data_IF_397128824742
#
_entry.id   IF_397128824742
#
_cell.length_a   1.000
_cell.length_b   1.000
_cell.length_c   1.000
_cell.angle_alpha   90.00
_cell.angle_beta   90.00
_cell.angle_gamma   90.00
#
_symmetry.space_group_name_H-M   'P 1'
#
loop_
_entity.id
_entity.type
_entity.pdbx_description
1 polymer ?
#
# COMPACT_ATOMS: atom_id res chain seq x y z
N UNK A 1 22.36 29.81 1.14
CA UNK A 1 21.38 29.08 1.37
C UNK A 1 21.04 28.99 3.03
N UNK A 2 19.92 28.91 3.51
CA UNK A 2 19.02 29.78 4.18
C UNK A 2 19.50 28.43 5.67
N UNK A 3 19.60 29.40 6.90
CA UNK A 3 19.85 28.30 8.12
C UNK A 3 18.46 28.61 8.97
N UNK A 4 18.50 27.51 9.78
CA UNK A 4 17.73 27.72 10.57
C UNK A 4 18.49 27.39 12.17
N UNK A 5 18.48 28.55 13.07
CA UNK A 5 19.26 28.43 14.29
C UNK A 5 18.25 27.61 15.67
N UNK A 6 19.11 26.71 16.10
CA UNK A 6 18.51 26.40 17.25
C UNK A 6 19.62 26.89 18.48
N UNK A 7 18.96 27.12 19.42
CA UNK A 7 19.47 27.66 20.41
C UNK A 7 19.38 26.37 22.11
N UNK A 8 20.29 25.69 22.66
CA UNK A 8 20.38 24.96 23.35
C UNK A 8 21.24 25.10 24.35
N UNK A 9 20.72 24.90 25.91
CA UNK A 9 21.56 25.27 27.44
C UNK A 9 22.55 26.44 26.79
N UNK A 10 21.84 27.52 26.26
CA UNK A 10 22.32 28.78 25.79
C UNK A 10 23.28 28.89 25.15
N UNK A 11 23.96 28.09 24.42
CA UNK A 11 24.67 27.70 22.80
C UNK A 11 23.36 27.85 21.83
N UNK A 12 24.11 28.76 20.77
CA UNK A 12 23.35 28.65 19.68
C UNK A 12 23.98 28.00 18.27
N UNK A 13 23.33 27.12 17.61
CA UNK A 13 23.42 26.26 16.52
C UNK A 13 22.83 26.62 15.48
N UNK A 14 23.60 26.24 13.89
CA UNK A 14 23.06 26.95 12.96
C UNK A 14 22.69 25.56 12.41
N UNK A 15 21.78 25.32 11.68
CA UNK A 15 21.72 23.91 10.90
C UNK A 15 21.21 24.26 9.47
N UNK A 16 21.59 23.74 8.49
CA UNK A 16 20.83 24.07 7.03
C UNK A 16 19.52 23.69 6.91
N UNK A 17 19.24 24.52 6.09
CA UNK A 17 17.82 24.18 5.27
C UNK A 17 18.28 23.38 3.93
N UNK A 18 17.22 22.54 3.60
CA UNK A 18 16.78 22.15 2.26
C UNK A 18 15.69 22.64 1.62
N UNK A 19 15.88 22.87 0.80
CA UNK A 19 14.23 23.15 -0.04
C UNK A 19 13.45 22.50 -1.13
N UNK A 20 12.34 21.22 -1.22
CA UNK A 20 12.45 20.39 -2.36
C UNK A 20 11.74 21.19 -3.39
N UNK A 21 11.61 20.36 -4.91
CA UNK A 21 11.26 21.05 -5.56
C UNK A 21 9.53 21.43 -5.73
N UNK A 22 8.72 21.62 -4.71
CA UNK A 22 7.58 21.36 -4.61
C UNK A 22 7.63 22.63 -3.12
N UNK A 23 8.85 23.03 -3.11
CA UNK A 23 8.98 23.96 -1.44
C UNK A 23 8.86 23.65 -0.23
N UNK A 24 8.76 22.36 0.02
CA UNK A 24 8.63 21.63 1.05
C UNK A 24 10.51 21.61 1.73
N UNK A 25 10.32 22.35 3.18
CA UNK A 25 11.04 22.72 3.88
C UNK A 25 12.04 21.91 4.93
N UNK A 26 13.29 21.24 4.27
CA UNK A 26 13.77 20.46 5.49
C UNK A 26 14.90 21.20 6.37
N UNK A 27 15.09 20.28 7.73
CA UNK A 27 16.29 21.37 8.47
C UNK A 27 17.05 20.39 8.71
N UNK A 28 18.30 20.08 8.01
CA UNK A 28 19.01 19.21 8.32
C UNK A 28 19.58 18.60 9.77
N UNK A 29 19.67 17.64 10.25
CA UNK A 29 20.05 17.02 11.87
C UNK A 29 21.03 16.08 11.72
N UNK A 30 22.09 16.01 10.32
CA UNK A 30 22.21 14.91 10.04
C UNK A 30 23.39 14.92 11.26
N UNK A 31 24.25 16.12 11.47
CA UNK A 31 25.20 16.58 12.52
C UNK A 31 24.97 17.05 14.01
N UNK A 32 23.48 16.85 14.22
CA UNK A 32 22.77 17.56 15.46
C UNK A 32 23.35 16.80 16.49
N UNK A 33 23.50 15.42 16.55
CA UNK A 33 24.10 14.51 18.29
C UNK A 33 25.76 14.87 17.98
N UNK A 34 26.40 15.12 17.08
CA UNK A 34 27.70 15.43 17.26
C UNK A 34 28.37 16.84 17.42
N UNK A 35 27.10 17.24 17.69
CA UNK A 35 27.61 18.99 17.84
C UNK A 35 26.90 19.36 19.27
N UNK A 36 25.26 18.95 19.77
CA UNK A 36 24.88 19.09 20.48
C UNK A 36 25.02 17.96 21.55
N UNK A 37 25.56 16.77 21.45
CA UNK A 37 24.93 15.58 22.02
C UNK A 37 23.54 15.50 22.50
N UNK A 38 22.49 16.18 21.68
CA UNK A 38 21.32 15.97 21.88
C UNK A 38 20.46 14.93 20.51
N UNK A 39 19.29 14.37 20.98
CA UNK A 39 18.61 13.40 19.81
C UNK A 39 17.56 14.55 19.54
N UNK A 40 16.41 14.11 18.41
CA UNK A 40 15.36 14.93 18.49
C UNK A 40 14.31 13.60 19.04
N UNK A 41 13.35 14.05 19.04
CA UNK A 41 11.80 12.79 19.78
C UNK A 41 10.71 13.25 19.04
N UNK A 42 10.46 12.23 17.91
CA UNK A 42 9.53 12.55 17.36
C UNK A 42 9.13 10.62 17.25
N UNK A 43 8.10 10.80 18.13
CA UNK A 43 7.34 9.26 18.04
C UNK A 43 6.20 9.27 16.91
N UNK A 44 6.45 8.65 15.93
CA UNK A 44 5.84 8.19 14.65
C UNK A 44 6.39 8.61 14.02
N UNK A 45 7.73 9.64 13.47
CA UNK A 45 8.00 10.50 12.17
C UNK A 45 7.36 11.39 11.84
N UNK A 46 6.27 11.55 13.09
CA UNK A 46 5.32 12.89 11.78
C UNK A 46 6.26 14.17 11.86
N UNK A 47 7.02 14.78 11.87
CA UNK A 47 8.05 15.90 11.79
C UNK A 47 9.74 15.51 11.36
N UNK A 48 9.25 13.90 10.88
CA UNK A 48 11.01 13.66 10.23
C UNK A 48 10.84 13.47 9.06
N UNK A 49 11.50 14.22 7.82
CA UNK A 49 11.65 13.26 6.83
C UNK A 49 12.78 12.83 6.53
N UNK A 50 12.78 11.27 6.23
CA UNK A 50 13.44 10.07 6.44
C UNK A 50 14.66 10.30 5.66
N UNK A 51 14.48 10.48 4.35
CA UNK A 51 14.76 10.61 2.76
C UNK A 51 14.33 11.62 2.07
N UNK A 52 15.33 11.69 1.05
CA UNK A 52 14.94 12.60 -0.59
C UNK A 52 14.50 11.69 -1.12
N UNK A 53 13.41 12.04 -1.80
CA UNK A 53 12.74 10.75 -3.07
C UNK A 53 11.97 11.98 -4.54
N UNK A 54 12.44 11.01 -5.49
CA UNK A 54 11.72 11.76 -6.64
C UNK A 54 11.11 10.68 -7.14
N UNK A 55 9.70 10.02 -6.35
CA UNK A 55 8.95 9.01 -7.06
C UNK A 55 7.51 9.30 -6.83
N UNK A 56 7.07 10.16 -5.35
CA UNK A 56 6.08 10.91 -5.53
C UNK A 56 5.50 11.68 -4.76
N UNK A 57 5.09 12.56 -5.05
CA UNK A 57 4.77 13.80 -4.28
C UNK A 57 2.95 13.73 -3.40
N UNK A 58 2.99 14.47 -2.45
CA UNK A 58 1.89 14.70 -2.07
C UNK A 58 1.66 15.82 -1.29
N UNK A 59 0.81 16.62 -1.69
CA UNK A 59 0.29 17.64 -1.14
C UNK A 59 -1.50 17.56 -0.55
N UNK A 60 -1.27 17.29 0.73
CA UNK A 60 -2.47 16.41 2.06
C UNK A 60 -3.17 17.99 1.94
N UNK A 61 -3.08 19.11 2.29
CA UNK A 61 -3.92 20.08 1.92
C UNK A 61 -4.87 20.35 0.63
N UNK A 62 -3.78 20.50 -0.40
CA UNK A 62 -4.63 20.53 -1.87
C UNK A 62 -5.42 19.35 -2.54
N UNK A 63 -5.00 18.19 -1.55
CA UNK A 63 -5.32 17.17 -2.13
C UNK A 63 -4.52 16.64 -3.83
N UNK A 64 -3.68 17.00 -3.34
CA UNK A 64 -2.29 16.67 -4.82
C UNK A 64 -1.62 15.42 -4.65
N UNK A 65 -1.65 14.46 -5.36
CA UNK A 65 -0.91 13.12 -5.85
C UNK A 65 -0.20 13.18 -7.14
N UNK A 66 1.22 12.92 -7.26
CA UNK A 66 1.66 12.80 -8.21
C UNK A 66 2.61 11.47 -8.09
N UNK A 67 2.89 11.18 -9.14
CA UNK A 67 4.21 10.01 -9.94
C UNK A 67 4.84 10.67 -10.50
N UNK A 68 5.88 10.67 -10.29
CA UNK A 68 7.10 11.63 -11.10
C UNK A 68 6.38 12.56 -11.80
N UNK A 69 5.73 13.48 -11.30
CA UNK A 69 5.31 14.61 -11.47
C UNK A 69 4.76 14.57 -12.40
N UNK A 70 3.84 13.51 -12.29
CA UNK A 70 2.58 13.45 -13.24
C UNK A 70 1.13 13.47 -12.57
N UNK A 71 -0.16 13.92 -12.66
CA UNK A 71 -1.18 13.84 -11.88
C UNK A 71 -1.68 12.44 -11.82
N UNK A 72 -1.92 12.35 -10.30
CA UNK A 72 -2.89 10.72 -10.50
C UNK A 72 -3.98 10.35 -11.18
N UNK A 73 -5.04 11.67 -10.93
CA UNK A 73 -6.22 12.07 -12.10
C UNK A 73 -5.59 11.98 -13.95
N UNK A 74 -4.62 11.81 -14.40
CA UNK A 74 -4.34 11.30 -15.87
C UNK A 74 -3.88 10.23 -16.01
N UNK A 75 -2.62 9.52 -14.87
CA UNK A 75 -2.35 8.28 -15.11
C UNK A 75 -3.36 7.43 -15.12
N UNK A 76 -4.28 7.78 -13.98
CA UNK A 76 -5.57 7.05 -13.93
C UNK A 76 -6.32 6.92 -15.25
N UNK A 77 -6.41 7.89 -16.05
CA UNK A 77 -7.49 8.13 -16.79
C UNK A 77 -6.61 7.40 -18.60
N UNK A 78 -5.33 7.70 -18.48
CA UNK A 78 -4.53 7.21 -19.80
C UNK A 78 -3.93 6.25 -20.06
N UNK A 79 -3.18 6.20 -18.76
CA UNK A 79 -2.03 4.91 -18.96
C UNK A 79 -2.50 3.63 -18.79
N UNK A 80 -2.16 2.30 -18.55
CA UNK A 80 -1.83 1.07 -18.08
C UNK A 80 -1.27 0.95 -17.17
N UNK A 81 -1.60 -0.07 -15.85
CA UNK A 81 -0.52 -0.24 -14.51
C UNK A 81 0.62 -0.77 -14.93
N UNK A 82 0.92 -1.08 -16.50
CA UNK A 82 2.20 -1.48 -16.65
C UNK A 82 2.71 -0.16 -16.81
N UNK A 83 2.90 0.60 -17.24
CA UNK A 83 3.23 1.92 -17.64
C UNK A 83 3.90 2.53 -16.66
N UNK A 84 2.51 2.94 -15.35
CA UNK A 84 2.81 2.66 -14.26
C UNK A 84 3.84 2.43 -13.51
N UNK A 85 3.95 1.55 -13.35
CA UNK A 85 4.81 0.74 -12.53
C UNK A 85 6.02 0.67 -13.03
N UNK A 86 6.28 0.69 -14.80
CA UNK A 86 7.47 1.31 -15.41
C UNK A 86 7.74 2.67 -14.48
N UNK A 87 6.94 3.80 -14.67
CA UNK A 87 7.09 5.11 -14.13
C UNK A 87 8.09 5.74 -12.89
N UNK A 88 6.80 4.36 -11.90
CA UNK A 88 7.40 4.79 -10.76
C UNK A 88 9.06 4.03 -10.55
N UNK A 89 9.36 3.01 -11.03
CA UNK A 89 10.42 2.33 -10.58
C UNK A 89 11.70 3.16 -11.35
N UNK A 90 11.73 3.65 -13.02
CA UNK A 90 12.43 3.99 -13.64
C UNK A 90 12.69 5.64 -13.77
N UNK A 91 11.57 6.36 -13.48
CA UNK A 91 11.16 7.62 -13.22
C UNK A 91 10.45 8.11 -14.34
N UNK A 92 10.93 7.63 -15.92
CA UNK A 92 9.75 8.29 -16.71
C UNK A 92 8.71 7.02 -17.24
N UNK A 93 7.68 7.94 -18.14
CA UNK A 93 6.81 6.91 -18.91
C UNK A 93 7.89 5.71 -20.04
N UNK A 94 7.39 4.71 -20.21
CA UNK A 94 8.36 4.11 -20.88
C UNK A 94 7.83 3.96 -22.97
N UNK A 95 8.38 4.03 -23.40
CA UNK A 95 8.59 4.12 -24.96
C UNK A 95 7.87 3.05 -25.42
N UNK A 96 6.99 2.51 -26.32
CA UNK A 96 6.52 1.68 -26.96
C UNK A 96 7.52 0.24 -26.50
N UNK A 97 8.44 0.11 -27.49
CA UNK A 97 9.65 -0.73 -27.46
C UNK A 97 10.17 -1.46 -25.92
N UNK A 98 10.43 -0.34 -24.53
CA UNK A 98 10.64 -0.23 -23.74
C UNK A 98 9.20 -1.23 -23.10
N UNK A 99 7.76 -0.55 -22.81
CA UNK A 99 6.93 -1.14 -22.67
C UNK A 99 6.66 -2.79 -23.18
N UNK A 100 6.53 -2.82 -24.33
CA UNK A 100 6.75 -4.41 -24.93
C UNK A 100 7.68 -5.20 -24.87
N UNK A 101 9.05 -4.69 -24.55
CA UNK A 101 9.82 -5.41 -23.75
C UNK A 101 9.43 -5.74 -22.21
N UNK A 102 9.06 -4.61 -21.36
CA UNK A 102 8.65 -4.73 -20.30
C UNK A 102 7.14 -6.15 -19.92
N UNK A 103 6.38 -5.90 -20.42
CA UNK A 103 5.47 -6.74 -20.26
C UNK A 103 5.51 -8.16 -20.80
N UNK A 104 6.45 -8.61 -22.28
CA UNK A 104 7.19 -9.89 -22.61
C UNK A 104 7.51 -10.46 -21.49
N UNK A 105 8.63 -9.62 -20.68
CA UNK A 105 9.39 -10.08 -19.80
C UNK A 105 8.66 -10.39 -18.01
N UNK A 106 7.45 -9.59 -17.77
CA UNK A 106 6.58 -9.88 -16.61
C UNK A 106 5.43 -10.81 -17.61
N UNK A 107 5.57 -10.97 -18.90
CA UNK A 107 4.85 -12.54 -19.05
C UNK A 107 5.60 -13.80 -18.59
N UNK A 108 6.87 -13.83 -19.18
CA UNK A 108 8.05 -14.74 -18.91
C UNK A 108 8.11 -15.23 -17.30
N UNK A 109 8.47 -14.42 -16.14
CA UNK A 109 8.31 -14.49 -14.90
C UNK A 109 6.89 -14.67 -14.04
N UNK A 110 5.51 -14.45 -15.09
CA UNK A 110 4.25 -14.90 -14.41
C UNK A 110 4.66 -16.32 -13.81
N UNK A 111 5.05 -17.29 -14.24
CA UNK A 111 5.22 -18.77 -14.19
C UNK A 111 5.72 -19.03 -13.16
N UNK A 112 5.40 -18.94 -11.85
CA UNK A 112 6.01 -19.44 -10.59
C UNK A 112 6.47 -20.56 -10.31
N UNK A 113 7.52 -21.15 -9.59
CA UNK A 113 8.21 -22.60 -9.67
C UNK A 113 6.95 -23.25 -8.95
N UNK A 114 6.57 -24.62 -8.70
CA UNK A 114 6.21 -25.33 -8.17
C UNK A 114 5.79 -25.74 -6.97
N UNK A 115 7.21 -25.64 -6.00
CA UNK A 115 7.59 -25.30 -5.01
C UNK A 115 6.71 -24.26 -3.84
N UNK A 116 6.00 -23.33 -4.27
CA UNK A 116 5.32 -22.25 -3.97
C UNK A 116 3.96 -22.78 -3.68
N UNK A 117 3.47 -23.67 -4.75
CA UNK A 117 2.46 -24.48 -3.90
C UNK A 117 2.33 -25.49 -3.09
N UNK A 118 3.37 -26.14 -2.61
CA UNK A 118 4.12 -26.75 -1.60
C UNK A 118 3.59 -25.57 -0.39
N UNK A 119 4.04 -24.52 -0.73
CA UNK A 119 4.23 -24.06 0.98
C UNK A 119 2.82 -23.30 0.67
N UNK A 120 1.66 -22.88 -0.07
CA UNK A 120 0.86 -22.50 -0.04
C UNK A 120 -0.15 -23.69 0.86
N UNK A 121 -0.11 -24.92 0.28
CA UNK A 121 -0.23 -26.12 0.77
C UNK A 121 0.15 -26.53 2.42
N UNK A 122 0.67 -25.96 2.90
CA UNK A 122 0.92 -26.44 4.39
C UNK A 122 0.43 -24.97 5.47
N UNK A 123 -0.43 -24.67 4.81
CA UNK A 123 -1.28 -23.88 5.74
C UNK A 123 -2.85 -24.33 5.81
N UNK A 124 -3.92 -24.30 6.79
CA UNK A 124 -5.10 -24.32 6.59
C UNK A 124 -5.34 -22.92 5.91
N UNK A 125 -6.45 -23.92 4.94
CA UNK A 125 -7.66 -23.41 4.05
C UNK A 125 -8.03 -21.84 4.75
N UNK A 126 -8.03 -22.09 6.00
CA UNK A 126 -8.49 -20.80 6.90
C UNK A 126 -7.81 -19.83 6.95
N UNK A 127 -6.23 -19.60 6.70
CA UNK A 127 -5.15 -19.10 7.19
C UNK A 127 -5.68 -17.48 6.72
N UNK A 128 -5.32 -16.46 7.13
CA UNK A 128 -5.24 -15.00 6.31
C UNK A 128 -4.63 -14.84 5.05
N UNK A 129 -4.85 -14.53 4.21
CA UNK A 129 -4.17 -14.24 2.83
C UNK A 129 -3.20 -13.42 3.20
N UNK A 130 -3.10 -12.60 3.64
CA UNK A 130 -1.89 -11.47 4.05
C UNK A 130 -0.73 -12.57 4.42
N UNK A 131 -1.19 -13.36 5.59
CA UNK A 131 -0.05 -13.90 6.27
C UNK A 131 0.26 -15.05 5.04
N UNK A 132 -0.22 -15.59 4.43
CA UNK A 132 0.51 -16.82 3.55
C UNK A 132 0.85 -15.77 2.67
N UNK A 133 0.48 -14.66 2.11
CA UNK A 133 1.41 -14.07 0.61
C UNK A 133 2.99 -13.68 1.89
N UNK A 134 2.68 -13.29 2.46
CA UNK A 134 4.44 -12.50 3.76
C UNK A 134 4.89 -13.62 3.25
N UNK A 135 4.56 -15.13 3.56
CA UNK A 135 5.36 -16.02 3.92
C UNK A 135 5.94 -16.47 2.35
N UNK A 136 4.95 -16.66 1.53
CA UNK A 136 5.29 -16.83 0.12
C UNK A 136 6.41 -16.37 -0.46
N UNK A 137 6.41 -15.00 -0.31
CA UNK A 137 7.06 -13.87 -0.53
C UNK A 137 9.08 -13.87 0.19
N UNK A 138 8.44 -14.03 1.30
CA UNK A 138 10.21 -13.97 1.91
C UNK A 138 10.32 -15.68 1.51
N UNK A 139 10.03 -16.56 1.29
CA UNK A 139 10.60 -17.16 -0.02
C UNK A 139 10.65 -17.77 -1.19
N UNK A 140 10.33 -16.64 -1.32
CA UNK A 140 10.45 -16.44 -3.22
C UNK A 140 11.10 -16.27 -3.82
N UNK A 141 12.40 -15.67 -3.35
CA UNK A 141 14.06 -15.68 -3.89
C UNK A 141 14.26 -16.72 -3.97
N UNK A 142 14.02 -17.81 -2.92
CA UNK A 142 14.86 -19.35 -3.08
C UNK A 142 14.46 -20.00 -3.90
N UNK A 143 13.34 -20.02 -4.80
CA UNK A 143 13.12 -20.71 -5.87
C UNK A 143 13.53 -20.44 -7.13
N UNK A 144 14.76 -19.28 -7.51
CA UNK A 144 15.34 -18.38 -8.59
C UNK A 144 16.24 -18.45 -8.52
N UNK A 145 16.88 -18.29 -9.41
CA UNK A 145 19.03 -18.00 -8.89
C UNK A 145 19.09 -16.45 -9.04
N UNK A 146 19.37 -15.86 -8.23
CA UNK A 146 19.20 -14.48 -7.83
C UNK A 146 20.13 -14.03 -6.28
N UNK A 147 20.96 -12.83 -7.08
CA UNK A 147 21.81 -12.11 -5.84
C UNK A 147 20.37 -11.24 -4.95
N UNK A 148 19.22 -11.23 -4.95
CA UNK A 148 18.05 -10.36 -4.25
C UNK A 148 18.26 -9.35 -4.61
N UNK A 149 18.88 -8.81 -5.56
CA UNK A 149 18.73 -6.82 -5.59
C UNK A 149 19.17 -6.90 -7.39
N UNK A 150 18.94 -7.88 -8.42
CA UNK A 150 19.04 -7.28 -9.91
C UNK A 150 17.35 -6.79 -9.83
N UNK A 151 18.22 -6.57 -11.51
CA UNK A 151 16.60 -6.08 -12.26
C UNK A 151 15.52 -7.06 -12.97
N UNK A 152 16.67 -8.41 -12.75
CA UNK A 152 15.49 -9.34 -13.14
C UNK A 152 15.04 -9.61 -11.58
N UNK A 153 15.29 -9.54 -10.81
CA UNK A 153 14.70 -9.88 -9.32
C UNK A 153 13.63 -8.52 -9.07
N UNK A 154 13.46 -7.35 -9.33
CA UNK A 154 12.55 -6.80 -9.50
C UNK A 154 11.16 -7.14 -10.61
N UNK A 155 11.66 -7.79 -11.77
CA UNK A 155 10.45 -8.15 -12.66
C UNK A 155 9.88 -9.43 -12.07
N UNK A 156 10.47 -10.29 -11.48
CA UNK A 156 9.99 -11.50 -10.98
C UNK A 156 9.18 -11.19 -10.03
N UNK A 157 9.28 -10.26 -8.95
CA UNK A 157 8.48 -9.42 -7.67
C UNK A 157 7.35 -8.86 -8.32
N UNK A 158 7.10 -8.36 -9.52
CA UNK A 158 6.23 -7.57 -9.97
C UNK A 158 5.01 -8.59 -10.57
N UNK A 159 5.72 -9.55 -11.41
CA UNK A 159 4.95 -10.75 -12.02
C UNK A 159 4.84 -11.99 -11.30
N UNK A 160 5.21 -12.46 -10.31
CA UNK A 160 5.48 -13.09 -9.26
C UNK A 160 4.01 -12.69 -8.03
N UNK A 161 4.10 -11.60 -7.94
CA UNK A 161 3.26 -11.01 -7.19
C UNK A 161 1.66 -11.37 -7.50
N UNK A 162 1.40 -11.06 -8.62
CA UNK A 162 0.40 -11.51 -9.25
C UNK A 162 -0.07 -12.52 -9.72
N UNK A 163 0.84 -13.77 -9.60
CA UNK A 163 0.39 -14.94 -9.67
C UNK A 163 0.09 -15.93 -8.31
N UNK A 164 1.05 -15.37 -7.21
CA UNK A 164 1.15 -15.51 -6.06
C UNK A 164 -0.18 -15.07 -4.95
N UNK A 165 -0.75 -13.96 -5.40
CA UNK A 165 -1.87 -13.34 -5.16
C UNK A 165 -3.24 -14.36 -5.60
N UNK A 166 -3.15 -14.54 -6.43
CA UNK A 166 -4.05 -15.68 -7.35
C UNK A 166 -4.14 -17.16 -6.70
N UNK A 167 -3.15 -17.64 -7.08
CA UNK A 167 -2.76 -18.46 -5.81
C UNK A 167 -3.73 -18.96 -4.82
N UNK A 168 -3.19 -17.85 -3.86
CA UNK A 168 -3.33 -17.71 -2.70
C UNK A 168 -5.18 -17.74 -2.36
N UNK A 169 -5.96 -16.83 -3.75
CA UNK A 169 -7.02 -16.71 -3.41
C UNK A 169 -7.71 -18.28 -3.92
N UNK A 170 -7.54 -18.88 -4.95
CA UNK A 170 -7.66 -20.25 -5.31
C UNK A 170 -7.53 -21.63 -4.07
N UNK A 171 -6.51 -21.68 -3.91
CA UNK A 171 -6.05 -22.52 -2.44
C UNK A 171 -7.16 -22.77 -1.63
N UNK A 172 -7.46 -21.53 -1.37
CA UNK A 172 -8.26 -20.89 -0.22
C UNK A 172 -9.67 -21.16 -0.60
N UNK A 173 -10.01 -21.23 -1.72
CA UNK A 173 -11.54 -21.36 -2.11
C UNK A 173 -11.40 -23.16 -2.65
N UNK A 174 -10.24 -23.75 -2.43
CA UNK A 174 -10.26 -25.06 -2.93
C UNK A 174 -10.33 -25.50 -4.69
N UNK A 175 -10.29 -24.63 -5.44
CA UNK A 175 -9.72 -24.39 -6.88
C UNK A 175 -9.08 -24.60 -7.53
N UNK A 176 -8.39 -25.79 -8.67
CA UNK A 176 -7.34 -25.83 -8.99
C UNK A 176 -6.23 -24.57 -9.42
N UNK A 177 -5.14 -24.51 -9.39
CA UNK A 177 -4.74 -23.41 -9.87
C UNK A 177 -5.12 -23.25 -11.61
N UNK A 178 -4.40 -22.06 -11.90
CA UNK A 178 -4.98 -21.43 -13.54
C UNK A 178 -3.07 -20.51 -13.69
N UNK A 179 -2.66 -21.29 -14.41
CA UNK A 179 -1.58 -20.56 -15.14
C UNK A 179 -1.30 -19.61 -15.84
N UNK A 180 -0.85 -18.31 -15.91
CA UNK A 180 -0.60 -17.65 -16.74
C UNK A 180 -0.64 -17.53 -18.24
N UNK A 181 -1.33 -16.68 -18.99
CA UNK A 181 -2.13 -16.84 -20.91
C UNK A 181 -1.07 -15.55 -20.79
N UNK A 182 -1.00 -16.08 -22.57
CA UNK A 182 0.00 -14.92 -23.39
C UNK A 182 -1.25 -13.95 -23.82
N UNK A 183 -0.22 -12.33 -24.03
CA UNK A 183 -1.22 -11.61 -24.65
C UNK A 183 -2.47 -11.06 -24.03
N UNK A 184 -2.15 -11.02 -22.13
CA UNK A 184 -2.85 -10.21 -21.53
C UNK A 184 -2.38 -9.25 -20.66
N UNK A 185 -3.01 -8.13 -20.49
CA UNK A 185 -2.68 -7.19 -19.86
C UNK A 185 -2.31 -7.54 -18.46
N UNK A 186 -1.72 -6.63 -17.45
CA UNK A 186 -1.02 -7.59 -15.60
C UNK A 186 -2.32 -7.03 -15.05
N UNK A 187 -3.46 -6.95 -15.51
CA UNK A 187 -4.97 -6.98 -14.60
C UNK A 187 -5.71 -7.79 -15.38
N UNK A 188 -5.63 -7.88 -16.66
CA UNK A 188 -6.19 -9.12 -16.98
C UNK A 188 -5.88 -10.82 -17.14
N UNK A 189 -4.25 -10.76 -16.98
CA UNK A 189 -3.53 -11.61 -16.77
C UNK A 189 -4.31 -12.65 -14.77
N UNK A 190 -4.05 -11.39 -13.71
CA UNK A 190 -4.72 -11.58 -12.53
C UNK A 190 -6.47 -12.43 -12.59
N UNK A 191 -7.07 -11.73 -13.29
CA UNK A 191 -8.62 -11.43 -13.19
C UNK A 191 -8.67 -13.44 -14.02
N UNK A 192 -7.71 -13.49 -14.85
CA UNK A 192 -7.67 -14.91 -15.39
C UNK A 192 -7.46 -16.33 -14.42
N UNK A 193 -6.31 -15.78 -13.64
CA UNK A 193 -5.71 -16.87 -12.92
C UNK A 193 -6.88 -16.91 -11.66
N UNK A 194 -7.50 -15.54 -11.17
CA UNK A 194 -8.15 -15.71 -10.56
C UNK A 194 -9.81 -16.50 -10.73
N UNK A 195 -10.43 -16.53 -11.68
CA UNK A 195 -11.66 -17.10 -12.72
C UNK A 195 -12.01 -17.79 -13.87
N UNK A 196 -10.26 -18.02 -13.96
CA UNK A 196 -10.47 -18.72 -15.33
C UNK A 196 -10.79 -20.33 -14.82
N UNK A 197 -11.28 -21.21 -16.18
CA UNK A 197 -11.00 -22.73 -16.01
C UNK A 197 -9.59 -23.34 -16.49
N UNK A 198 -9.52 -24.36 -15.54
CA UNK A 198 -7.59 -24.21 -16.06
C UNK A 198 -7.28 -25.26 -17.33
N UNK A 199 -8.53 -25.17 -17.82
CA UNK A 199 -8.00 -25.81 -19.76
C UNK A 199 -8.81 -24.56 -20.30
N UNK A 200 -9.94 -23.61 -20.03
CA UNK A 200 -10.44 -22.54 -20.85
C UNK A 200 -9.77 -21.63 -21.18
N UNK A 201 -10.27 -21.03 -22.77
CA UNK A 201 -9.89 -19.56 -23.39
C UNK A 201 -10.41 -18.55 -21.93
N UNK A 202 -9.27 -17.72 -22.00
CA UNK A 202 -9.80 -16.35 -21.09
C UNK A 202 -10.79 -15.29 -21.66
N UNK A 203 -11.55 -15.13 -20.50
CA UNK A 203 -12.78 -14.72 -20.79
C UNK A 203 -12.82 -13.61 -19.83
N UNK A 204 -12.45 -12.25 -20.20
CA UNK A 204 -12.28 -11.03 -19.45
C UNK A 204 -13.44 -10.03 -19.45
N UNK A 205 -14.21 -9.61 -18.89
CA UNK A 205 -14.88 -8.58 -18.94
C UNK A 205 -14.31 -6.96 -18.99
N UNK A 206 -14.46 -6.47 -19.90
CA UNK A 206 -13.12 -5.51 -19.99
C UNK A 206 -13.97 -3.94 -18.92
N UNK A 207 -14.88 -3.84 -18.98
CA UNK A 207 -14.95 -2.76 -17.49
C UNK A 207 -14.80 -3.39 -16.00
N UNK A 208 -14.56 -4.71 -15.99
CA UNK A 208 -13.78 -5.43 -15.07
C UNK A 208 -12.33 -4.60 -14.98
N UNK A 209 -11.65 -5.45 -16.16
CA UNK A 209 -10.34 -5.04 -16.24
C UNK A 209 -9.96 -3.85 -16.11
N UNK A 210 -10.47 -2.90 -16.82
CA UNK A 210 -10.54 -1.04 -16.75
C UNK A 210 -10.75 -0.95 -15.39
N UNK A 211 -11.86 -1.09 -14.29
CA UNK A 211 -11.76 -1.07 -13.48
C UNK A 211 -10.16 -1.57 -12.10
N UNK A 212 -9.91 -3.00 -12.29
CA UNK A 212 -9.20 -3.43 -11.65
C UNK A 212 -7.62 -2.74 -11.81
N UNK A 213 -7.25 -2.11 -13.51
CA UNK A 213 -6.19 -1.15 -14.02
C UNK A 213 -6.26 -0.13 -13.06
N UNK A 214 -7.38 0.76 -12.84
CA UNK A 214 -7.19 1.75 -12.12
C UNK A 214 -7.01 1.43 -10.85
N UNK A 215 -7.91 0.65 -9.89
CA UNK A 215 -7.76 -0.29 -9.09
C UNK A 215 -5.92 -0.37 -8.56
N UNK A 216 -5.46 -0.61 -9.01
CA UNK A 216 -3.70 -0.82 -9.21
C UNK A 216 -3.17 0.10 -9.44
N UNK A 217 -3.24 1.39 -10.58
CA UNK A 217 -2.67 2.47 -10.38
C UNK A 217 -2.94 3.36 -9.20
N UNK A 218 -4.27 3.30 -8.63
CA UNK A 218 -4.25 4.16 -6.88
C UNK A 218 -3.34 3.98 -5.89
N UNK A 219 -3.22 2.44 -6.17
CA UNK A 219 -2.11 1.90 -4.92
C UNK A 219 -0.86 1.59 -5.25
N UNK A 220 -0.65 2.15 -6.05
CA UNK A 220 0.94 2.11 -7.15
C UNK A 220 1.94 2.35 -5.97
N UNK A 221 1.76 3.67 -5.69
CA UNK A 221 2.54 4.08 -4.65
C UNK A 221 1.94 5.27 -3.61
N UNK A 222 2.63 5.54 -2.73
CA UNK A 222 2.00 6.50 -1.51
C UNK A 222 2.86 7.34 -0.61
N UNK A 223 4.12 7.71 -1.16
CA UNK A 223 5.24 8.12 -0.29
C UNK A 223 5.51 7.52 0.83
N UNK A 224 6.35 8.34 1.82
CA UNK A 224 6.61 7.43 3.08
C UNK A 224 6.01 7.10 3.97
N UNK A 225 4.97 5.81 3.67
CA UNK A 225 3.74 5.63 4.14
C UNK A 225 4.72 4.01 5.36
N UNK A 226 3.61 3.93 6.06
CA UNK A 226 4.26 2.67 7.34
C UNK A 226 5.24 1.42 6.24
N UNK A 227 4.53 1.01 5.18
CA UNK A 227 5.26 -0.04 4.87
C UNK A 227 6.11 -0.02 3.36
N UNK A 228 6.03 1.39 3.13
CA UNK A 228 7.24 1.85 2.16
C UNK A 228 8.58 2.04 3.31
N UNK A 229 8.22 2.85 4.09
CA UNK A 229 9.20 2.95 5.03
C UNK A 229 10.07 1.55 5.70
N UNK A 230 9.09 0.64 5.93
CA UNK A 230 9.49 -0.77 6.64
C UNK A 230 10.08 -1.52 5.06
N UNK A 231 10.17 -1.14 4.28
CA UNK A 231 10.58 -1.63 3.15
C UNK A 231 12.40 -1.08 3.03
N UNK A 232 12.24 0.21 2.85
CA UNK A 232 12.96 0.71 3.31
C UNK A 232 14.08 0.98 4.13
N UNK A 233 13.62 0.47 5.57
CA UNK A 233 14.55 0.09 6.61
C UNK A 233 14.75 -0.89 6.60
N UNK A 234 14.44 -2.41 6.18
CA UNK A 234 15.09 -3.71 6.15
C UNK A 234 16.33 -3.75 4.75
N UNK A 235 15.53 -3.15 3.66
CA UNK A 235 16.75 -3.28 2.41
C UNK A 235 17.82 -2.22 2.37
N UNK A 236 17.72 -1.44 3.63
CA UNK A 236 18.98 -0.53 4.50
C UNK A 236 20.07 -1.42 4.87
N UNK A 237 19.83 -2.64 5.24
CA UNK A 237 20.47 -3.38 6.00
C UNK A 237 21.28 -4.42 5.10
N UNK A 238 20.74 -4.21 3.43
CA UNK A 238 21.27 -4.66 2.20
C UNK A 238 20.44 -5.89 2.54
N UNK A 239 19.30 -6.33 3.20
CA UNK A 239 18.77 -7.51 2.96
C UNK A 239 17.95 -7.37 1.44
N UNK A 240 18.16 -8.70 1.13
CA UNK A 240 17.24 -9.18 -0.48
C UNK A 240 15.76 -8.30 -0.55
N UNK A 241 15.54 -7.66 -1.65
CA UNK A 241 14.58 -7.10 -2.25
C UNK A 241 13.36 -7.92 -1.81
N UNK A 242 13.03 -9.43 -2.20
CA UNK A 242 12.57 -10.63 -1.56
C UNK A 242 11.98 -10.18 -0.20
N UNK A 243 12.94 -10.40 0.80
CA UNK A 243 12.74 -10.04 2.24
C UNK A 243 12.03 -8.97 2.39
N UNK A 244 12.67 -7.78 1.94
CA UNK A 244 12.33 -6.40 1.81
C UNK A 244 10.71 -6.11 1.76
N UNK A 245 10.47 -6.76 0.58
CA UNK A 245 9.02 -6.80 0.08
C UNK A 245 7.95 -7.28 0.84
N UNK A 246 8.52 -9.31 1.50
CA UNK A 246 7.80 -9.49 2.67
C UNK A 246 7.83 -8.40 4.03
N UNK A 247 8.68 -8.23 4.21
CA UNK A 247 8.01 -6.86 5.28
C UNK A 247 7.31 -5.83 5.28
N UNK A 248 7.30 -5.56 3.81
CA UNK A 248 6.92 -4.33 3.39
C UNK A 248 5.18 -5.04 3.42
N UNK A 249 4.46 -6.36 3.04
CA UNK A 249 3.52 -7.05 3.02
C UNK A 249 3.21 -7.11 4.70
N UNK A 250 3.93 -7.62 5.45
CA UNK A 250 3.72 -7.58 7.18
C UNK A 250 3.26 -6.31 7.70
N UNK A 251 3.95 -5.15 7.30
CA UNK A 251 3.35 -3.92 7.50
C UNK A 251 2.00 -3.28 6.79
N UNK A 252 2.08 -3.59 5.63
CA UNK A 252 0.48 -3.44 4.98
C UNK A 252 -0.62 -4.56 5.40
N UNK A 253 -0.22 -5.20 6.11
CA UNK A 253 -1.05 -6.30 6.71
C UNK A 253 -1.99 -5.66 8.15
N UNK A 254 -1.15 -4.93 8.88
CA UNK A 254 -1.84 -4.13 9.94
C UNK A 254 -3.26 -3.16 9.36
N UNK A 255 -4.25 -3.81 10.44
CA UNK A 255 -5.63 -2.79 10.91
C UNK A 255 -5.34 -1.39 10.63
N UNK A 256 -3.65 -0.61 11.23
CA UNK A 256 -3.81 0.74 10.93
C UNK A 256 -2.98 1.52 9.91
N UNK A 257 -3.58 0.19 8.36
CA UNK A 257 -2.39 0.79 7.30
C UNK A 257 -3.36 -0.13 6.26
N UNK A 258 -3.01 -1.25 5.65
CA UNK A 258 -3.58 -1.71 4.83
C UNK A 258 -5.13 -2.37 4.82
N UNK A 259 -5.22 -2.73 6.31
CA UNK A 259 -6.59 -3.86 6.81
C UNK A 259 -8.18 -2.82 6.57
N UNK A 260 -7.83 -1.51 6.35
CA UNK A 260 -8.81 -0.33 6.58
C UNK A 260 -9.91 -0.81 5.67
N UNK A 261 -9.53 -1.41 4.11
CA UNK A 261 -10.74 -1.68 2.83
C UNK A 261 -11.18 -2.66 3.61
N UNK A 262 -10.75 -3.49 4.19
CA UNK A 262 -11.51 -4.58 4.33
C UNK A 262 -12.49 -4.45 6.17
N UNK A 263 -12.29 -3.75 6.82
CA UNK A 263 -12.59 -3.20 8.03
C UNK A 263 -13.37 -2.10 7.40
N UNK A 264 -14.03 -1.58 5.99
CA UNK A 264 -15.00 -1.06 5.95
C UNK A 264 -16.18 -1.96 5.46
N UNK A 265 -15.67 -2.98 5.26
CA UNK A 265 -16.96 -4.45 4.47
C UNK A 265 -17.41 -4.75 5.64
N UNK A 266 -16.79 -4.80 6.99
CA UNK A 266 -17.10 -5.83 7.77
C UNK A 266 -17.56 -4.52 8.50
N UNK A 267 -17.35 -3.15 8.76
CA UNK A 267 -18.53 -2.58 9.18
C UNK A 267 -19.81 -2.34 8.65
N UNK A 268 -19.54 -2.44 7.58
CA UNK A 268 -21.21 -2.24 6.38
C UNK A 268 -21.84 -3.79 6.77
N UNK A 269 -21.61 -4.67 6.59
CA UNK A 269 -21.73 -5.96 7.08
C UNK A 269 -22.01 -5.84 8.75
N UNK A 270 -21.84 -5.70 9.63
CA UNK A 270 -21.95 -5.08 10.76
C UNK A 270 -23.57 -4.55 10.81
N UNK A 271 -23.33 -3.46 10.31
CA UNK A 271 -24.72 -2.58 9.99
C UNK A 271 -25.79 -3.56 9.24
N UNK A 272 -26.24 -4.02 8.56
CA UNK A 272 -26.94 -4.81 8.14
C UNK A 272 -27.05 -5.38 8.85
N UNK A 273 -26.68 -6.42 9.22
CA UNK A 273 -26.74 -7.30 10.34
C UNK A 273 -27.42 -7.23 11.42
N UNK A 274 -27.41 -5.63 11.99
CA UNK A 274 -28.11 -4.94 12.90
C UNK A 274 -29.21 -4.08 12.54
N UNK A 275 -29.86 -5.10 11.01
CA UNK A 275 -30.85 -4.32 10.80
C UNK A 275 -30.97 -2.94 9.83
N UNK A 276 -29.61 -2.80 9.26
CA UNK A 276 -29.24 -1.40 7.98
C UNK A 276 -29.86 -0.37 8.77
N UNK A 277 -30.26 -0.05 10.03
CA UNK A 277 -29.66 1.28 10.66
C UNK A 277 -28.47 1.99 11.00
N UNK A 278 -28.00 2.94 9.36
CA UNK A 278 -27.07 3.68 9.27
C UNK A 278 -26.90 4.71 10.55
N UNK A 279 -28.39 5.08 10.47
CA UNK A 279 -28.52 6.57 11.40
C UNK A 279 -27.75 6.03 12.74
N UNK A 280 -27.99 4.84 13.26
CA UNK A 280 -27.38 4.27 14.77
C UNK A 280 -25.56 4.61 14.91
N UNK A 281 -25.23 3.58 13.47
CA UNK A 281 -24.02 4.32 13.92
C UNK A 281 -23.12 5.45 13.31
N UNK A 282 -23.66 6.40 12.68
CA UNK A 282 -23.21 7.28 12.09
C UNK A 282 -23.72 8.47 14.22
N UNK A 283 -24.56 7.72 15.15
CA UNK A 283 -24.56 8.46 16.50
C UNK A 283 -23.38 8.09 17.17
N UNK A 284 -23.29 6.76 16.87
CA UNK A 284 -21.94 6.14 17.82
C UNK A 284 -20.58 6.81 17.00
N UNK A 285 -20.56 6.81 15.87
CA UNK A 285 -19.12 7.61 15.57
C UNK A 285 -19.07 9.16 15.97
N UNK A 286 -20.15 9.64 16.18
CA UNK A 286 -20.06 11.35 16.84
C UNK A 286 -20.10 11.14 18.42
N UNK A 287 -20.61 9.97 18.79
CA UNK A 287 -20.06 9.76 20.47
C UNK A 287 -18.52 9.03 20.82
N UNK A 288 -17.91 9.90 21.38
CA UNK A 288 -16.61 10.04 22.05
C UNK A 288 -16.54 8.99 22.87
N UNK A 289 -17.25 8.21 23.86
CA UNK A 289 -17.20 7.45 24.62
C UNK A 289 -17.25 6.05 24.26
N UNK A 290 -18.12 5.88 22.87
CA UNK A 290 -18.52 4.96 22.14
C UNK A 290 -16.90 3.60 21.75
N UNK A 291 -16.14 4.45 21.29
CA UNK A 291 -14.69 4.07 20.45
C UNK A 291 -14.95 3.70 19.11
N UNK A 292 -16.47 4.13 18.65
CA UNK A 292 -16.91 3.23 17.59
C UNK A 292 -16.05 4.53 16.30
N UNK A 293 -15.79 3.60 15.35
CA UNK A 293 -15.06 4.78 14.15
C UNK A 293 -15.50 4.19 13.15
N UNK A 294 -16.15 5.60 12.15
CA UNK A 294 -16.66 4.92 10.50
C UNK A 294 -15.27 4.59 9.88
N UNK A 295 -14.91 3.37 8.89
CA UNK A 295 -14.27 3.29 8.22
C UNK A 295 -14.04 3.25 7.19
N UNK A 296 -13.00 3.65 6.44
CA UNK A 296 -13.21 4.21 5.00
C UNK A 296 -13.23 5.63 4.88
N UNK A 297 -13.33 6.44 6.20
CA UNK A 297 -13.57 8.46 6.65
C UNK A 297 -12.33 8.82 7.25
N UNK A 298 -11.90 10.00 6.11
CA UNK A 298 -10.81 10.83 6.77
C UNK A 298 -9.36 10.01 6.32
N UNK A 299 -8.39 10.91 6.08
CA UNK A 299 -6.78 10.48 5.95
C UNK A 299 -5.85 10.66 7.01
N UNK A 300 -4.54 10.86 6.99
CA UNK A 300 -3.45 11.12 7.60
C UNK A 300 -2.68 12.40 7.51
N UNK A 301 -2.87 12.34 5.76
CA UNK A 301 -2.46 12.99 4.80
C UNK A 301 -3.05 14.12 4.50
N UNK A 302 -3.92 13.74 3.40
CA UNK A 302 -5.12 14.68 2.95
C UNK A 302 -5.89 15.16 4.42
N UNK A 303 -6.28 16.46 4.06
CA UNK A 303 -7.17 17.09 5.14
C UNK A 303 -8.93 17.42 3.74
N UNK A 304 -8.38 17.75 2.79
CA UNK A 304 -9.61 18.15 2.35
C UNK A 304 -10.65 17.43 1.33
N UNK A 305 -10.02 16.31 0.55
CA UNK A 305 -10.27 15.11 -0.21
C UNK A 305 -9.39 14.44 -0.87
N UNK A 306 -9.23 12.63 -0.35
CA UNK A 306 -8.60 12.24 -1.40
C UNK A 306 -9.01 11.62 -3.02
N UNK A 307 -8.00 12.68 -4.14
CA UNK A 307 -8.31 12.55 -5.16
C UNK A 307 -8.22 11.41 -5.98
N UNK A 308 -7.87 10.11 -5.51
CA UNK A 308 -8.34 9.28 -5.83
C UNK A 308 -9.39 8.43 -5.73
N UNK A 309 -10.22 8.78 -4.28
CA UNK A 309 -11.27 8.24 -3.52
C UNK A 309 -12.59 8.99 -5.07
N UNK A 310 -12.59 9.71 -5.57
CA UNK A 310 -13.33 10.66 -6.59
C UNK A 310 -12.95 9.82 -8.11
N UNK A 311 -11.70 9.49 -8.07
CA UNK A 311 -11.45 8.52 -9.38
C UNK A 311 -12.20 7.06 -9.27
N UNK A 312 -12.14 6.40 -8.01
CA UNK A 312 -12.88 5.29 -7.80
C UNK A 312 -14.51 5.27 -7.78
N UNK A 313 -14.95 6.37 -7.29
CA UNK A 313 -16.36 6.84 -7.23
C UNK A 313 -16.75 6.69 -8.43
N UNK A 314 -16.34 6.81 -9.75
CA UNK A 314 -16.57 6.45 -11.25
C UNK A 314 -16.66 5.61 -11.03
N UNK A 315 -15.60 5.17 -11.00
CA UNK A 315 -15.17 3.74 -11.57
C UNK A 315 -16.43 2.53 -10.77
N UNK A 316 -16.53 3.08 -9.88
CA UNK A 316 -17.85 1.78 -8.69
C UNK A 316 -18.82 1.74 -9.53
N UNK A 317 -19.06 3.08 -10.13
CA UNK A 317 -20.63 3.43 -10.60
C UNK A 317 -20.57 2.55 -12.45
N UNK A 318 -19.79 2.54 -12.90
CA UNK A 318 -19.39 1.56 -14.11
C UNK A 318 -19.68 0.75 -13.95
N UNK A 319 -18.73 -0.24 -12.88
CA UNK A 319 -18.84 -1.50 -12.74
C UNK A 319 -20.09 -1.88 -12.21
N UNK A 320 -20.65 -1.08 -11.25
CA UNK A 320 -22.10 -1.73 -10.89
C UNK A 320 -23.17 -1.74 -11.80
N UNK A 321 -23.11 -1.12 -12.55
CA UNK A 321 -24.00 -0.73 -13.86
C UNK A 321 -23.60 -2.45 -14.75
N UNK A 322 -22.14 -2.11 -14.86
CA UNK A 322 -22.06 -3.20 -16.04
C UNK A 322 -22.38 -4.24 -15.74
N UNK A 323 -22.71 -4.82 -14.11
CA UNK A 323 -22.90 -6.11 -13.88
C UNK A 323 -24.05 -6.52 -13.26
N UNK A 324 -24.45 -5.12 -13.47
CA UNK A 324 -26.14 -5.38 -12.23
C UNK A 324 -26.08 -6.16 -11.71
N UNK A 325 -25.03 -5.76 -10.68
CA UNK A 325 -25.43 -6.31 -8.85
C UNK A 325 -26.31 -5.33 -7.92
N UNK A 326 -27.02 -6.19 -7.33
CA UNK A 326 -27.82 -5.60 -6.36
C UNK A 326 -27.36 -5.99 -4.94
N UNK A 327 -27.13 -5.36 -4.42
CA UNK A 327 -26.21 -5.42 -2.81
C UNK A 327 -26.45 -4.62 -1.56
N UNK A 328 -27.46 -4.74 -0.52
CA UNK A 328 -27.53 -4.33 0.08
C UNK A 328 -26.61 -3.22 0.85
N UNK A 329 -25.45 -3.76 1.04
CA UNK A 329 -24.74 -3.59 1.96
C UNK A 329 -23.97 -1.86 0.59
N UNK A 330 -24.39 -1.93 -0.61
CA UNK A 330 -24.26 -0.94 -1.58
C UNK A 330 -24.92 0.06 -0.72
N UNK A 331 -26.53 -0.05 -0.81
CA UNK A 331 -27.27 0.84 -0.39
C UNK A 331 -26.85 1.86 0.57
N UNK A 332 -26.41 1.14 2.09
CA UNK A 332 -25.59 1.44 3.16
C UNK A 332 -24.45 2.26 2.93
N UNK A 333 -23.75 1.61 2.20
CA UNK A 333 -22.46 3.22 1.75
C UNK A 333 -22.76 4.47 0.85
N UNK A 334 -23.88 4.23 0.22
CA UNK A 334 -24.23 5.26 -0.40
C UNK A 334 -25.01 6.31 0.67
N UNK A 335 -25.51 5.54 1.61
CA UNK A 335 -25.90 6.31 2.44
C UNK A 335 -25.30 6.71 3.25
N UNK A 336 -24.45 6.18 4.02
CA UNK A 336 -22.73 6.35 4.36
C UNK A 336 -22.03 7.54 4.20
N UNK A 337 -22.06 7.32 2.69
CA UNK A 337 -20.94 8.45 2.11
C UNK A 337 -21.76 9.98 2.26
N UNK A 338 -23.26 9.74 1.75
CA UNK A 338 -24.68 11.18 1.85
C UNK A 338 -24.09 11.61 2.94
N UNK A 339 -24.11 11.74 4.37
CA UNK A 339 -23.75 11.75 5.58
C UNK A 339 -22.18 12.40 5.86
N UNK A 340 -22.07 11.54 5.36
CA UNK A 340 -19.91 12.56 5.48
C UNK A 340 -19.90 13.48 4.77
N UNK A 341 -20.62 14.07 3.41
CA UNK A 341 -20.61 14.68 3.09
C UNK A 341 -21.27 15.93 3.58
N UNK A 342 -22.65 15.50 4.15
CA UNK A 342 -23.52 16.35 4.30
C UNK A 342 -23.54 16.71 5.33
N UNK A 343 -23.37 15.90 6.72
CA UNK A 343 -23.40 16.30 8.11
C UNK A 343 -22.09 17.24 8.98
N UNK A 344 -22.75 18.20 9.67
CA UNK A 344 -21.76 19.01 10.12
C UNK A 344 -20.67 18.47 11.20
N UNK A 345 -20.95 17.45 11.68
CA UNK A 345 -19.70 16.84 12.62
C UNK A 345 -18.81 16.41 11.41
N UNK A 346 -18.87 15.80 10.42
CA UNK A 346 -18.02 14.66 9.58
C UNK A 346 -17.34 15.87 8.85
N UNK A 347 -18.25 17.06 8.16
CA UNK A 347 -17.28 18.25 7.42
C UNK A 347 -16.76 18.92 8.01
N UNK A 348 -17.17 19.61 9.57
CA UNK A 348 -15.82 20.07 10.42
C UNK A 348 -14.81 19.32 10.83
N UNK A 349 -14.91 17.73 10.91
CA UNK A 349 -13.48 17.04 11.00
C UNK A 349 -13.01 16.58 10.37
N UNK A 350 -13.62 17.04 8.95
CA UNK A 350 -12.83 16.71 7.47
C UNK A 350 -12.94 15.17 6.82
N UNK A 351 -14.26 14.53 7.81
CA UNK A 351 -13.90 12.51 7.56
C UNK A 351 -14.76 12.60 6.40
N UNK A 352 -14.18 12.83 4.64
CA UNK A 352 -14.32 12.07 3.38
C UNK A 352 -14.17 10.83 3.20
N UNK A 353 -15.42 10.06 2.51
CA UNK A 353 -14.53 8.57 2.05
C UNK A 353 -13.33 9.18 1.56
N UNK A 354 -12.34 7.96 1.75
CA UNK A 354 -11.36 7.40 1.04
C UNK A 354 -11.06 6.35 -0.34
N UNK A 355 -9.85 6.44 -0.61
CA UNK A 355 -9.50 5.01 -1.43
C UNK A 355 -10.09 4.21 -1.07
N UNK A 356 -9.78 3.86 0.39
CA UNK A 356 -10.08 2.24 1.15
C UNK A 356 -11.95 1.85 0.90
N UNK A 357 -12.88 2.91 0.97
CA UNK A 357 -13.94 3.02 0.91
C UNK A 357 -14.62 2.40 -0.49
N UNK A 358 -14.40 3.03 -1.21
CA UNK A 358 -14.18 2.66 -2.73
C UNK A 358 -14.00 1.31 -3.53
N UNK A 359 -12.79 1.03 -2.89
CA UNK A 359 -11.96 0.07 -3.50
C UNK A 359 -12.87 -1.41 -2.77
N UNK A 360 -12.84 -1.08 -1.50
CA UNK A 360 -13.90 -2.26 -0.85
C UNK A 360 -15.43 -2.33 -1.38
N UNK A 361 -15.59 -1.89 -2.18
CA UNK A 361 -17.25 -1.57 -2.28
C UNK A 361 -16.91 -2.26 -4.28
N UNK A 362 -16.25 -1.75 -4.72
CA UNK A 362 -15.69 -2.71 -6.10
C UNK A 362 -15.15 -4.20 -5.82
N UNK A 363 -14.37 -4.15 -5.17
CA UNK A 363 -13.94 -5.69 -4.72
C UNK A 363 -15.25 -6.54 -4.75
N UNK A 364 -15.79 -5.94 -4.28
CA UNK A 364 -17.17 -7.00 -3.27
C UNK A 364 -17.97 -6.82 -4.84
N UNK A 365 -18.14 -5.92 -5.67
CA UNK A 365 -19.21 -5.84 -6.59
C UNK A 365 -18.38 -7.38 -7.90
N UNK A 366 -16.86 -6.81 -7.56
CA UNK A 366 -16.40 -8.11 -8.13
C UNK A 366 -16.10 -9.89 -7.69
N UNK A 367 -17.19 -10.05 -6.40
CA UNK A 367 -17.13 -11.20 -5.96
C UNK A 367 -15.72 -11.31 -4.83
N UNK A 368 -14.30 -10.60 -5.16
CA UNK A 368 -13.51 -10.93 -4.22
C UNK A 368 -14.07 -10.91 -2.58
N UNK A 369 -12.96 -12.40 -2.26
CA UNK A 369 -13.42 -11.98 -1.29
C UNK A 369 -13.06 -11.06 -0.12
N UNK A 370 -13.69 -10.59 1.17
CA UNK A 370 -13.29 -9.63 2.12
C UNK A 370 -11.29 -9.30 2.47
N UNK A 371 -10.90 -10.88 2.56
CA UNK A 371 -9.58 -11.19 3.58
C UNK A 371 -8.98 -10.98 2.45
N UNK A 372 -9.09 -10.98 0.79
CA UNK A 372 -8.26 -10.37 -0.48
C UNK A 372 -7.72 -9.36 -0.46
N UNK A 373 -8.92 -8.35 0.08
CA UNK A 373 -8.56 -6.85 -0.06
C UNK A 373 -7.45 -6.18 -0.02
N UNK A 374 -6.79 -6.97 1.45
CA UNK A 374 -5.63 -5.90 1.69
C UNK A 374 -4.44 -7.37 0.51
N UNK A 375 -4.52 -7.84 0.16
CA UNK A 375 -3.42 -8.44 -0.78
C UNK A 375 -4.04 -8.02 -2.21
N UNK A 376 -5.21 -7.30 -2.52
CA UNK A 376 -4.94 -6.22 -3.83
C UNK A 376 -4.40 -5.38 -3.61
N UNK A 377 -4.54 -4.95 -2.14
CA UNK A 377 -3.70 -3.37 -2.01
C UNK A 377 -2.33 -3.81 -2.07
N UNK A 378 -1.69 -5.25 -1.78
CA UNK A 378 -0.56 -5.33 -1.46
C UNK A 378 0.10 -5.83 -3.52
N UNK A 379 -0.93 -6.00 -4.25
CA UNK A 379 -0.62 -6.00 -5.71
C UNK A 379 -0.74 -5.04 -6.08
N UNK A 380 -1.75 -3.84 -5.89
CA UNK A 380 -1.65 -2.66 -6.39
C UNK A 380 0.30 -1.87 -6.03
N UNK A 381 0.30 -1.87 -4.68
CA UNK A 381 1.54 -1.61 -3.79
C UNK A 381 3.04 -1.73 -4.42
N UNK A 382 3.11 -3.20 -4.95
CA UNK A 382 4.48 -3.42 -5.11
C UNK A 382 5.05 -3.03 -5.95
N UNK A 383 4.68 -2.31 -6.93
CA UNK A 383 5.68 -1.32 -7.33
C UNK A 383 6.19 -0.10 -6.77
N UNK A 384 5.76 0.63 -5.51
CA UNK A 384 6.02 1.46 -5.74
C UNK A 384 6.64 1.41 -4.19
N UNK A 385 6.56 0.13 -3.69
CA UNK A 385 7.42 -0.49 -2.85
C UNK A 385 8.91 -0.83 -3.43
N UNK A 386 9.28 -1.18 -4.57
CA UNK A 386 9.90 -1.54 -5.54
C UNK A 386 10.76 -0.29 -5.46
N UNK A 387 10.42 0.45 -6.32
CA UNK A 387 10.92 2.26 -6.78
C UNK A 387 11.51 2.40 -5.03
N UNK A 388 10.44 2.36 -4.15
CA UNK A 388 11.09 3.03 -2.79
C UNK A 388 12.61 2.88 -2.06
N UNK A 389 12.30 1.23 -2.71
CA UNK A 389 14.02 0.14 -2.15
C UNK A 389 14.62 0.46 -3.17
N UNK A 390 14.61 0.77 -4.43
CA UNK A 390 15.86 0.60 -5.44
C UNK A 390 16.21 1.88 -5.39
N UNK A 391 15.51 3.04 -5.69
CA UNK A 391 16.38 4.58 -4.77
C UNK A 391 17.06 4.67 -3.65
N UNK A 392 16.87 3.92 -2.99
CA UNK A 392 17.24 3.48 -1.46
C UNK A 392 18.61 3.37 -1.87
N UNK A 393 18.15 2.01 -1.99
CA UNK A 393 19.61 0.77 -2.74
C UNK A 393 20.64 1.88 -3.29
N UNK A 394 19.91 2.54 -4.40
CA UNK A 394 21.62 3.14 -5.52
C UNK A 394 21.64 4.80 -4.78
N UNK A 395 20.90 5.08 -3.93
CA UNK A 395 21.74 6.53 -2.84
C UNK A 395 23.14 6.29 -2.62
N UNK A 396 23.92 6.82 -3.26
CA UNK A 396 25.91 6.49 -2.79
C UNK A 396 25.84 7.25 -1.83
N UNK A 397 25.00 8.27 -1.05
CA UNK A 397 25.12 8.49 0.30
C UNK A 397 24.14 7.95 1.58
N UNK A 398 23.81 6.43 1.05
CA UNK A 398 22.44 6.12 1.85
C UNK A 398 23.45 5.49 2.72
N UNK A 399 22.72 5.19 3.87
CA UNK A 399 22.93 4.63 5.45
C UNK A 399 22.78 3.70 5.57
N UNK A 400 22.59 2.30 6.16
CA UNK A 400 21.81 1.89 7.95
C UNK A 400 20.79 2.54 7.84
N UNK A 401 19.58 2.10 8.10
CA UNK A 401 18.48 3.03 9.23
C UNK A 401 18.61 2.55 10.35
N UNK A 402 19.41 3.32 11.22
CA UNK A 402 19.44 2.82 13.07
C UNK A 402 19.04 4.20 13.98
N UNK A 403 17.45 4.15 14.34
CA UNK A 403 17.08 5.61 14.57
C UNK A 403 17.67 5.50 16.41
N UNK A 404 17.60 5.76 17.23
CA UNK A 404 17.71 6.29 18.32
C UNK A 404 16.37 6.05 19.32
N UNK A 405 16.69 6.29 21.08
CA UNK A 405 16.07 5.96 21.77
C UNK A 405 16.01 7.25 22.58
N UNK A 406 15.25 7.79 23.44
CA UNK A 406 15.76 7.96 24.65
C UNK A 406 15.13 7.29 26.28
N UNK A 407 15.88 6.74 26.57
CA UNK A 407 15.80 5.82 27.54
C UNK A 407 15.72 6.56 28.96
N UNK A 408 14.30 5.54 29.26
CA UNK A 408 13.41 6.15 30.46
C UNK A 408 13.38 4.97 31.45
N UNK A 409 14.35 4.16 31.29
CA UNK A 409 14.33 2.77 32.24
C UNK A 409 15.22 2.74 33.50
N UNK A 410 15.05 2.12 34.51
CA UNK A 410 16.00 1.54 35.41
C UNK A 410 17.07 2.35 35.17
N UNK A 411 18.33 2.83 36.15
CA UNK A 411 19.62 2.86 35.83
C UNK A 411 20.40 1.72 36.46
N UNK A 412 21.88 2.05 36.25
CA UNK A 412 22.75 0.64 36.73
C UNK A 412 21.63 -0.19 37.80
N UNK A 413 21.73 -1.15 37.83
CA UNK A 413 21.22 -2.21 39.25
C UNK A 413 22.08 -3.33 38.85
N UNK A 414 22.40 -3.32 40.34
CA UNK A 414 23.39 -5.02 40.75
C UNK A 414 22.42 -6.22 40.21
N UNK A 415 22.75 -7.04 39.62
CA UNK A 415 22.24 -8.80 39.67
C UNK A 415 21.72 -9.47 40.45
N UNK A 416 21.02 -9.66 41.17
CA UNK A 416 20.24 -10.28 42.47
C UNK A 416 20.68 -11.38 42.00
N UNK A 417 21.58 -12.72 42.17
CA UNK A 417 21.21 -14.31 41.84
C UNK A 417 20.13 -14.82 42.33
N UNK A 418 19.76 -15.68 41.87
CA UNK A 418 18.37 -16.38 41.32
C UNK A 418 18.43 -16.87 42.74
N UNK A 419 19.13 -17.18 43.51
CA UNK A 419 18.68 -17.70 45.19
C UNK A 419 18.48 -16.57 46.07
N UNK A 420 18.74 -15.49 45.61
CA UNK A 420 18.37 -14.32 46.63
C UNK A 420 17.72 -13.50 45.84
N UNK A 421 16.55 -13.47 44.95
CA UNK A 421 16.08 -12.29 44.47
C UNK A 421 14.62 -11.92 45.27
#
# INVERSE_FOLDING_TARGET
>A
MSTAKLTLNGNEYELPTFVGSEGEVAIEIAKLRGTTGAVTLDSGYGNTGSCKSEITFIDGEKGILRYRGYSIEELAEKVSFEEVAYLVIWGELPTADQLKSFTARLEEYAIVDEGVKTILSGFPRTAHPMAMLGAVMASFGSFVETTGDSEEDILRIIAGMNSLAAYIYRYRRGLPYVYPARGLSYSGQFLHQMWGEPTGEPKINSAVEQALNKLLILHADHEQNCSASTVRMVGSAHASLYASISAGVGALSGPLHGGANQAVLEMLEEIQNDGGDFEKYVGLAKDKESGFRLMGFGHRVYKNFDPRAKILKAACDDVLDSLGVDDPLLDIAKKLEKVALEDEFFVKRKLYPNVDFYSGIIYRALNIPTEMFTVMFALGRVPGWIAQWHEMRNDPTGRIHRPRQIYTGATERAVTPISER
#
